data_IF_844862745910
#
_entry.id   IF_844862745910
#
_cell.length_a   1.000
_cell.length_b   1.000
_cell.length_c   1.000
_cell.angle_alpha   90.00
_cell.angle_beta   90.00
_cell.angle_gamma   90.00
#
_symmetry.space_group_name_H-M   'P 1'
#
loop_
_entity.id
_entity.type
_entity.pdbx_description
1 polymer ?
#
# COMPACT_ATOMS: atom_id res chain seq x y z
N UNK A 1 40.53 -34.16 33.95
CA UNK A 1 41.25 -33.28 32.57
C UNK A 1 39.05 -32.78 32.29
N UNK A 2 38.57 -31.80 33.31
CA UNK A 2 37.13 -31.94 33.17
C UNK A 2 37.15 -30.11 32.76
N UNK A 3 38.09 -29.39 32.17
CA UNK A 3 38.29 -28.09 32.47
C UNK A 3 37.97 -27.51 31.05
N UNK A 4 37.87 -28.25 29.55
CA UNK A 4 38.11 -27.40 28.54
C UNK A 4 36.47 -27.67 27.70
N UNK A 5 35.52 -28.44 27.96
CA UNK A 5 34.38 -28.24 27.74
C UNK A 5 33.47 -27.75 27.97
N UNK A 6 33.60 -27.03 29.03
CA UNK A 6 32.73 -25.81 29.47
C UNK A 6 33.23 -24.22 29.30
N UNK A 7 34.96 -23.97 28.80
CA UNK A 7 35.03 -22.69 28.05
C UNK A 7 34.57 -22.29 26.75
N UNK A 8 34.49 -23.98 26.04
CA UNK A 8 34.03 -23.79 24.47
C UNK A 8 32.88 -23.78 24.17
N UNK A 9 31.81 -24.43 25.09
CA UNK A 9 30.34 -24.06 25.26
C UNK A 9 30.33 -22.75 25.58
N UNK A 10 31.06 -22.03 26.40
CA UNK A 10 30.76 -20.24 26.44
C UNK A 10 31.22 -19.57 25.71
N UNK A 11 31.51 -19.88 24.75
CA UNK A 11 32.04 -18.96 23.49
C UNK A 11 31.15 -19.45 22.43
N UNK A 12 30.87 -20.54 22.24
CA UNK A 12 30.12 -21.03 20.89
C UNK A 12 28.42 -20.12 21.60
N UNK A 13 27.75 -20.18 22.60
CA UNK A 13 26.94 -19.47 23.04
C UNK A 13 26.52 -18.20 23.16
N UNK A 14 28.14 -17.39 23.26
CA UNK A 14 28.04 -15.95 23.53
C UNK A 14 28.24 -15.31 22.00
N UNK A 15 29.00 -15.93 21.01
CA UNK A 15 28.66 -16.26 19.29
C UNK A 15 27.49 -16.30 18.80
N UNK A 16 26.45 -17.22 19.04
CA UNK A 16 25.26 -17.45 18.82
C UNK A 16 24.40 -16.23 18.88
N UNK A 17 24.31 -15.75 20.59
CA UNK A 17 23.54 -14.85 21.20
C UNK A 17 23.86 -13.27 20.28
N UNK A 18 25.13 -13.04 19.98
CA UNK A 18 25.48 -11.84 19.04
C UNK A 18 24.93 -12.06 17.79
N UNK A 19 25.09 -12.97 17.06
CA UNK A 19 24.73 -13.32 15.66
C UNK A 19 23.41 -13.02 15.44
N UNK A 20 22.28 -13.49 16.61
CA UNK A 20 21.17 -13.21 16.56
C UNK A 20 20.59 -12.09 16.85
N UNK A 21 21.74 -11.22 17.60
CA UNK A 21 20.89 -9.73 18.28
C UNK A 21 21.08 -8.81 17.13
N UNK A 22 22.19 -9.20 16.18
CA UNK A 22 22.61 -8.27 15.32
C UNK A 22 21.71 -8.67 13.41
N UNK A 23 20.91 -9.92 13.48
CA UNK A 23 20.53 -10.75 12.49
C UNK A 23 18.55 -9.52 13.26
N UNK A 24 18.06 -9.70 14.36
CA UNK A 24 17.22 -8.70 14.66
C UNK A 24 17.49 -7.26 14.79
N UNK A 25 18.74 -6.78 14.77
CA UNK A 25 18.64 -5.01 14.85
C UNK A 25 18.46 -4.88 13.15
N UNK A 26 18.88 -5.68 12.45
CA UNK A 26 19.09 -5.28 11.04
C UNK A 26 17.72 -5.56 10.24
N UNK A 27 16.76 -7.03 10.63
CA UNK A 27 15.09 -6.67 10.16
C UNK A 27 14.22 -5.42 10.79
N UNK A 28 14.62 -4.81 12.14
CA UNK A 28 14.34 -3.42 12.16
C UNK A 28 14.48 -2.51 11.44
N UNK A 29 15.23 -1.98 11.19
CA UNK A 29 15.75 -0.78 9.90
C UNK A 29 15.03 -0.45 8.76
N UNK A 30 14.58 -2.17 7.71
CA UNK A 30 13.96 -1.90 6.74
C UNK A 30 12.38 -1.67 6.66
N UNK A 31 12.26 -1.55 7.99
CA UNK A 31 10.29 -1.07 7.89
C UNK A 31 10.00 0.35 7.79
N UNK A 32 11.28 0.98 7.80
CA UNK A 32 10.59 2.50 7.75
C UNK A 32 10.74 3.02 6.37
N UNK A 33 9.65 2.48 5.90
CA UNK A 33 8.99 3.39 4.55
C UNK A 33 7.96 3.89 5.15
N UNK A 34 8.53 5.53 4.36
CA UNK A 34 7.75 6.72 5.14
C UNK A 34 6.23 6.56 4.81
N UNK A 35 5.20 6.67 5.95
CA UNK A 35 4.18 6.97 5.94
C UNK A 35 3.95 8.82 5.41
N UNK A 36 3.38 8.56 4.24
CA UNK A 36 3.71 10.44 3.67
C UNK A 36 2.09 10.57 4.03
N UNK A 37 1.88 11.52 4.70
CA UNK A 37 0.06 12.13 5.09
C UNK A 37 -0.07 12.80 3.89
N UNK A 38 -0.76 12.45 2.70
CA UNK A 38 -1.47 12.92 1.64
C UNK A 38 -2.65 13.30 1.30
N UNK A 39 -2.59 14.23 1.89
CA UNK A 39 -3.69 15.14 1.67
C UNK A 39 -3.88 15.25 -0.14
N UNK A 40 -5.10 15.45 -0.97
CA UNK A 40 -5.33 16.00 -1.96
C UNK A 40 -6.82 16.48 -1.97
N UNK A 41 -6.67 17.76 -2.89
CA UNK A 41 -8.11 18.36 -3.28
C UNK A 41 -8.73 17.20 -4.57
N UNK A 42 -10.10 16.75 -4.03
CA UNK A 42 -10.74 15.76 -4.35
C UNK A 42 -12.43 16.78 -5.03
N UNK A 43 -12.61 16.53 -6.15
CA UNK A 43 -13.74 17.65 -7.15
C UNK A 43 -14.54 17.03 -6.43
N UNK A 44 -15.83 18.21 -5.89
CA UNK A 44 -16.75 18.22 -4.91
C UNK A 44 -16.86 17.60 -3.44
N UNK A 45 -15.91 16.92 -3.09
CA UNK A 45 -15.46 17.01 -1.75
C UNK A 45 -14.80 17.70 -0.88
N UNK A 46 -13.67 18.08 -1.01
CA UNK A 46 -12.41 18.85 -1.01
C UNK A 46 -11.32 17.96 -0.39
N UNK A 47 -11.05 18.58 0.54
CA UNK A 47 -9.56 18.17 1.12
C UNK A 47 -9.40 16.47 1.68
N UNK A 48 -8.98 15.59 1.44
CA UNK A 48 -9.08 14.59 1.85
C UNK A 48 -7.52 13.87 2.23
N UNK A 49 -7.48 13.17 3.15
CA UNK A 49 -5.91 12.68 3.32
C UNK A 49 -6.28 11.25 3.31
N UNK A 50 -5.71 10.39 2.01
CA UNK A 50 -5.19 9.28 1.55
C UNK A 50 -4.31 8.25 2.45
N UNK A 51 -3.38 8.64 3.42
CA UNK A 51 -2.92 8.04 4.14
C UNK A 51 -3.07 6.59 4.27
N UNK A 52 -4.44 6.66 5.30
CA UNK A 52 -5.45 5.48 5.14
C UNK A 52 -5.71 4.39 4.32
N UNK A 53 -5.66 5.17 2.92
CA UNK A 53 -6.00 3.90 1.56
C UNK A 53 -4.68 3.03 0.91
N UNK A 54 -5.37 2.16 0.42
CA UNK A 54 -4.45 1.64 -0.60
C UNK A 54 -3.88 2.10 -1.80
N UNK A 55 -3.21 2.63 -2.21
CA UNK A 55 -2.93 3.62 -3.41
C UNK A 55 -1.93 2.41 -4.28
N UNK A 56 -2.41 2.40 -5.67
CA UNK A 56 -1.89 1.52 -6.62
C UNK A 56 -1.86 3.45 -7.72
N UNK A 57 -0.32 3.38 -8.30
CA UNK A 57 0.10 3.96 -8.95
C UNK A 57 0.23 4.02 -10.84
N UNK A 58 -0.70 4.34 -11.35
CA UNK A 58 -1.21 3.74 -12.62
C UNK A 58 -0.05 4.41 -13.56
N UNK A 59 0.81 3.31 -14.49
CA UNK A 59 1.53 3.48 -15.81
C UNK A 59 0.66 3.22 -16.82
N UNK A 60 -0.06 2.52 -17.20
CA UNK A 60 -0.44 1.77 -18.24
C UNK A 60 -1.69 2.34 -19.14
N UNK A 61 -1.86 3.60 -18.45
CA UNK A 61 -3.18 4.41 -18.58
C UNK A 61 -2.94 6.03 -18.92
N UNK A 62 -3.33 7.11 -19.94
CA UNK A 62 -2.82 7.97 -20.21
C UNK A 62 -4.26 8.78 -19.76
N UNK A 63 -5.28 8.03 -19.00
CA UNK A 63 -6.22 9.15 -18.52
C UNK A 63 -6.50 8.86 -16.85
N UNK A 64 -5.53 7.45 -16.55
CA UNK A 64 -6.41 7.02 -15.08
C UNK A 64 -4.82 6.87 -14.87
N UNK A 65 -4.78 7.80 -13.17
CA UNK A 65 -3.20 8.06 -12.95
C UNK A 65 -2.75 7.25 -11.47
N UNK A 66 -3.91 7.46 -10.70
CA UNK A 66 -3.70 6.53 -9.57
C UNK A 66 -5.16 6.14 -8.75
N UNK A 67 -5.42 4.98 -8.82
CA UNK A 67 -6.47 4.48 -7.64
C UNK A 67 -6.34 4.13 -6.15
N UNK A 68 -6.96 5.20 -5.27
CA UNK A 68 -6.71 4.67 -3.96
C UNK A 68 -7.69 3.68 -3.60
N UNK A 69 -7.87 2.76 -2.65
CA UNK A 69 -9.08 1.97 -2.24
C UNK A 69 -8.68 1.25 -0.84
N UNK A 70 -10.25 1.64 -0.01
CA UNK A 70 -10.29 0.84 1.25
C UNK A 70 -11.05 0.01 1.14
N UNK A 71 -10.88 -1.32 1.25
CA UNK A 71 -11.54 -2.35 1.13
C UNK A 71 -12.76 -2.60 2.10
N UNK A 72 -12.33 -2.42 3.37
CA UNK A 72 -13.49 -2.03 4.47
C UNK A 72 -14.67 -1.18 4.09
N UNK A 73 -14.30 0.02 3.32
CA UNK A 73 -15.46 0.97 3.19
C UNK A 73 -16.23 1.36 1.55
N UNK A 74 -15.55 0.03 0.75
CA UNK A 74 -16.04 0.30 -0.72
C UNK A 74 -16.09 1.81 -1.35
N UNK A 75 -14.73 2.68 -0.82
CA UNK A 75 -14.88 3.59 -0.80
C UNK A 75 -13.78 3.78 -2.14
N UNK A 76 -13.33 4.73 -3.17
CA UNK A 76 -12.54 4.67 -4.38
C UNK A 76 -11.90 6.35 -4.68
N UNK A 77 -11.15 6.72 -4.40
CA UNK A 77 -10.48 8.38 -4.89
C UNK A 77 -9.84 7.51 -6.17
N UNK A 78 -9.70 8.52 -7.13
CA UNK A 78 -9.13 8.06 -8.21
C UNK A 78 -8.51 9.37 -8.84
N UNK A 79 -7.31 9.59 -9.23
CA UNK A 79 -6.70 10.93 -9.95
C UNK A 79 -7.12 10.40 -11.88
N UNK A 80 -8.43 10.49 -12.19
CA UNK A 80 -8.33 11.11 -13.69
C UNK A 80 -7.74 12.16 -14.09
N UNK A 81 -6.65 12.02 -14.87
CA UNK A 81 -5.41 12.99 -15.32
C UNK A 81 -4.58 13.63 -14.30
N UNK A 82 -5.21 14.82 -13.89
CA UNK A 82 -4.74 15.83 -13.48
C UNK A 82 -5.96 16.18 -11.83
N UNK A 83 -7.03 15.36 -11.95
CA UNK A 83 -8.40 15.76 -11.00
C UNK A 83 -8.90 14.07 -10.05
N UNK A 84 -8.56 14.73 -8.61
CA UNK A 84 -9.52 13.59 -7.65
C UNK A 84 -10.68 13.16 -7.80
N UNK A 85 -11.39 12.63 -8.02
CA UNK A 85 -12.61 12.09 -7.50
C UNK A 85 -12.93 11.05 -6.70
N UNK A 86 -13.90 10.99 -6.09
CA UNK A 86 -14.60 9.93 -5.28
C UNK A 86 -15.58 9.23 -5.63
N UNK A 87 -15.68 7.78 -5.31
CA UNK A 87 -16.50 6.69 -5.60
C UNK A 87 -17.04 6.25 -4.84
N UNK A 88 -18.41 6.13 -4.27
CA UNK A 88 -18.22 4.82 -3.58
C UNK A 88 -19.39 3.43 -4.39
N UNK A 89 -19.52 2.43 -3.52
CA UNK A 89 -19.93 1.89 -3.80
C UNK A 89 -19.20 0.86 -4.55
N UNK A 90 -17.64 0.67 -4.48
CA UNK A 90 -16.73 0.36 -5.33
C UNK A 90 -16.31 -0.92 -4.33
N UNK A 91 -16.53 -1.93 -5.09
CA UNK A 91 -15.81 -3.36 -3.81
C UNK A 91 -14.53 -3.54 -4.19
N UNK A 92 -13.96 -4.35 -3.64
CA UNK A 92 -12.84 -4.99 -4.16
C UNK A 92 -12.62 -5.64 -5.30
N UNK A 93 -13.70 -6.52 -6.03
CA UNK A 93 -13.44 -6.98 -7.65
C UNK A 93 -14.06 -5.81 -8.52
N UNK A 94 -14.46 -4.63 -7.75
CA UNK A 94 -14.53 -4.05 -9.42
C UNK A 94 -13.26 -3.10 -9.20
N UNK A 95 -12.61 -2.92 -8.21
CA UNK A 95 -11.19 -2.41 -7.92
C UNK A 95 -10.30 -3.27 -8.61
N UNK A 96 -10.16 -4.97 -8.43
CA UNK A 96 -9.57 -5.37 -9.25
C UNK A 96 -9.36 -5.65 -10.59
N UNK A 97 -11.23 -5.27 -10.82
CA UNK A 97 -11.06 -5.56 -12.45
C UNK A 97 -10.96 -4.17 -12.98
N UNK A 98 -10.90 -3.35 -12.72
CA UNK A 98 -10.39 -2.24 -13.02
C UNK A 98 -8.46 -2.47 -12.80
N UNK A 99 -8.06 -2.16 -12.35
CA UNK A 99 -6.68 -2.16 -12.21
C UNK A 99 -6.27 -3.06 -12.96
N UNK A 100 -6.98 -4.47 -13.41
CA UNK A 100 -6.58 -5.41 -14.58
C UNK A 100 -6.65 -5.07 -15.50
N UNK A 101 -7.72 -4.56 -16.13
CA UNK A 101 -8.55 -3.77 -17.33
C UNK A 101 -7.28 -3.60 -18.02
N UNK A 102 -8.00 -4.21 -19.41
CA UNK A 102 -7.08 -4.04 -20.67
C UNK A 102 -7.12 -2.37 -21.37
N UNK A 103 -8.02 -1.98 -21.07
CA UNK A 103 -8.02 -0.38 -21.26
C UNK A 103 -9.38 0.34 -19.77
N UNK A 104 -8.21 0.46 -18.66
CA UNK A 104 -8.95 1.40 -17.66
C UNK A 104 -9.13 2.27 -17.53
N UNK A 105 -9.28 3.12 -19.01
CA UNK A 105 -9.94 4.34 -19.56
C UNK A 105 -11.48 3.69 -20.11
N UNK A 106 -11.90 2.85 -20.88
CA UNK A 106 -13.25 1.83 -20.90
C UNK A 106 -13.64 1.48 -20.02
N UNK A 107 -13.09 1.03 -18.94
CA UNK A 107 -13.89 0.31 -17.87
C UNK A 107 -14.27 1.56 -16.77
N UNK A 108 -13.69 2.71 -17.18
CA UNK A 108 -13.96 3.64 -16.21
C UNK A 108 -15.66 4.00 -17.02
N UNK A 109 -15.50 4.16 -17.96
CA UNK A 109 -16.43 5.02 -19.18
C UNK A 109 -17.54 4.33 -18.88
N UNK A 110 -17.54 2.79 -18.92
CA UNK A 110 -18.55 1.91 -18.63
C UNK A 110 -19.07 1.49 -17.38
N UNK A 111 -18.50 1.35 -16.43
CA UNK A 111 -18.62 0.85 -15.26
C UNK A 111 -18.95 2.11 -13.86
N UNK A 112 -18.12 3.02 -14.34
CA UNK A 112 -17.76 3.96 -12.94
C UNK A 112 -18.67 5.61 -13.34
N UNK A 113 -18.48 5.85 -14.40
CA UNK A 113 -18.68 7.32 -14.83
C UNK A 113 -20.40 7.04 -14.73
N UNK A 114 -20.38 8.09 -13.67
CA UNK A 114 -22.28 8.26 -13.95
C UNK A 114 -23.02 6.93 -13.40
N UNK A 115 -22.48 6.31 -12.94
CA UNK A 115 -23.22 4.43 -12.38
C UNK A 115 -22.54 4.76 -10.87
N UNK A 116 -21.67 5.21 -10.35
CA UNK A 116 -20.88 5.51 -8.50
C UNK A 116 -21.48 6.56 -8.46
N UNK A 117 -22.01 6.40 -7.46
CA UNK A 117 -22.20 8.07 -6.60
C UNK A 117 -21.78 7.83 -5.23
N UNK A 118 -21.27 8.54 -4.42
CA UNK A 118 -21.58 8.83 -3.11
C UNK A 118 -22.81 10.33 -3.25
#
# INVERSE_FOLDING_TARGET
MENSGNSICRKIMRSITTLCSTLLLVSILLTSIGAHARTVSVKYVGLVDLQAYQCEKITQSSFIRELCFDSGQNDVFVQLNNIWYRYCDMNDTMVNTWLSAHSMGRYYNRHVKGKKTC
#
